data_IF_178966509169
#
_entry.id   IF_178966509169
#
_cell.length_a   1.000
_cell.length_b   1.000
_cell.length_c   1.000
_cell.angle_alpha   90.00
_cell.angle_beta   90.00
_cell.angle_gamma   90.00
#
_symmetry.space_group_name_H-M   'P 1'
#
loop_
_entity.id
_entity.type
_entity.pdbx_description
1 polymer ?
#
# COMPACT_ATOMS: atom_id res chain seq x y z
N UNK A 1 -37.78 6.39 -10.72
CA UNK A 1 -36.79 6.89 -9.95
C UNK A 1 -35.59 6.00 -9.22
N UNK A 2 -34.30 5.11 -10.03
CA UNK A 2 -33.65 4.29 -9.05
C UNK A 2 -33.57 4.80 -8.33
N UNK A 3 -33.45 4.19 -6.40
CA UNK A 3 -32.98 4.98 -5.95
C UNK A 3 -31.78 5.12 -5.71
N UNK A 4 -31.04 6.08 -4.98
CA UNK A 4 -29.48 6.17 -5.35
C UNK A 4 -28.76 5.02 -4.57
N UNK A 5 -27.96 4.46 -4.96
CA UNK A 5 -27.42 2.61 -4.20
C UNK A 5 -26.49 3.55 -3.55
N UNK A 6 -26.57 3.97 -2.39
CA UNK A 6 -25.49 4.78 -1.66
C UNK A 6 -25.30 3.33 -1.07
N UNK A 7 -24.03 3.38 -1.44
CA UNK A 7 -23.01 2.22 -0.83
C UNK A 7 -22.44 3.52 0.20
N UNK A 8 -22.16 3.23 1.63
CA UNK A 8 -21.50 4.58 2.57
C UNK A 8 -20.46 4.12 2.22
N UNK A 9 -19.65 3.01 1.38
CA UNK A 9 -17.99 2.97 0.77
C UNK A 9 -18.10 4.07 -0.05
N UNK A 10 -18.81 4.18 -1.06
CA UNK A 10 -18.34 5.07 -2.06
C UNK A 10 -17.92 6.59 -1.53
N UNK A 11 -18.28 7.29 -0.83
CA UNK A 11 -18.16 8.60 -0.30
C UNK A 11 -15.71 8.43 0.00
N UNK A 12 -16.15 7.00 1.16
CA UNK A 12 -14.52 6.93 1.42
C UNK A 12 -13.38 6.43 0.28
N UNK A 13 -14.26 5.88 -0.83
CA UNK A 13 -13.28 5.41 -1.54
C UNK A 13 -13.11 6.71 -2.53
N UNK A 14 -14.02 7.61 -3.12
CA UNK A 14 -13.52 8.48 -3.47
C UNK A 14 -12.55 9.49 -3.23
N UNK A 15 -12.67 9.70 -1.60
CA UNK A 15 -11.81 10.48 -1.01
C UNK A 15 -10.49 9.89 -0.64
N UNK A 16 -10.50 8.63 -0.51
CA UNK A 16 -9.38 7.83 -0.44
C UNK A 16 -8.18 7.57 -1.85
N UNK A 17 -9.24 7.60 -2.81
CA UNK A 17 -8.68 7.82 -3.99
C UNK A 17 -7.54 9.41 -4.24
N UNK A 18 -8.45 9.83 -4.27
CA UNK A 18 -7.98 12.01 -3.94
C UNK A 18 -6.81 12.02 -3.55
N UNK A 19 -6.80 11.20 -2.29
CA UNK A 19 -5.48 11.38 -1.11
C UNK A 19 -4.40 10.81 -1.86
N UNK A 20 -4.46 9.73 -2.50
CA UNK A 20 -3.89 8.62 -2.84
C UNK A 20 -2.86 9.59 -4.32
N UNK A 21 -3.42 10.25 -5.34
CA UNK A 21 -3.21 10.95 -6.28
C UNK A 21 -2.15 12.04 -5.28
N UNK A 22 -2.40 13.17 -4.61
CA UNK A 22 -2.06 13.73 -4.35
C UNK A 22 -0.63 13.52 -2.97
N UNK A 23 -0.76 12.49 -2.75
CA UNK A 23 0.34 12.15 -1.69
C UNK A 23 1.64 11.21 -2.73
N UNK A 24 0.66 10.47 -4.02
CA UNK A 24 1.48 10.08 -5.33
C UNK A 24 2.38 11.00 -5.70
N UNK A 25 1.85 12.31 -5.83
CA UNK A 25 2.42 13.07 -6.50
C UNK A 25 1.91 13.48 -7.78
N UNK A 26 0.72 12.95 -8.39
CA UNK A 26 0.43 12.28 -9.62
C UNK A 26 -1.30 12.44 -9.55
N UNK A 27 -1.88 13.36 -10.82
CA UNK A 27 -3.18 13.72 -10.52
C UNK A 27 -3.64 12.70 -12.00
N UNK A 28 -3.11 11.93 -12.60
CA UNK A 28 -3.37 11.07 -13.68
C UNK A 28 -3.72 9.84 -13.37
N UNK A 29 -3.29 9.59 -12.02
CA UNK A 29 -2.72 8.23 -11.72
C UNK A 29 -4.53 7.39 -11.55
N UNK A 30 -4.68 6.50 -11.89
CA UNK A 30 -5.82 5.67 -11.95
C UNK A 30 -6.28 4.96 -10.94
N UNK A 31 -6.81 5.34 -9.65
CA UNK A 31 -6.98 4.37 -8.60
C UNK A 31 -8.62 3.22 -8.58
N UNK A 32 -8.28 2.12 -8.42
CA UNK A 32 -9.00 1.48 -8.51
C UNK A 32 -8.99 0.49 -7.61
N UNK A 33 -10.17 -0.26 -7.25
CA UNK A 33 -10.48 -1.19 -5.95
C UNK A 33 -10.87 -2.62 -6.37
N UNK A 34 -10.69 -3.79 -5.84
CA UNK A 34 -10.12 -5.00 -5.98
C UNK A 34 -10.27 -6.24 -4.54
N UNK A 35 -10.63 -7.20 -5.39
CA UNK A 35 -10.22 -8.01 -4.47
C UNK A 35 -8.67 -9.13 -4.46
N UNK A 36 -7.93 -8.75 -5.45
CA UNK A 36 -7.26 -9.06 -6.36
C UNK A 36 -6.03 -8.45 -5.48
N UNK A 37 -5.06 -8.60 -5.15
CA UNK A 37 -3.83 -8.26 -4.68
C UNK A 37 -3.55 -6.72 -5.20
N UNK A 38 -2.85 -6.22 -4.39
CA UNK A 38 -2.77 -4.46 -3.91
C UNK A 38 -1.49 -3.90 -5.11
N UNK A 39 -1.86 -3.54 -5.70
CA UNK A 39 -0.47 -2.98 -6.20
C UNK A 39 -0.31 -1.72 -7.89
N UNK A 40 0.81 -1.78 -8.13
CA UNK A 40 0.70 -0.18 -9.30
C UNK A 40 1.32 -1.17 -10.31
N UNK A 41 1.33 -0.90 -11.28
CA UNK A 41 0.96 -1.17 -13.25
C UNK A 41 0.40 0.05 -14.11
N UNK A 42 1.71 0.58 -14.44
CA UNK A 42 2.04 1.94 -15.35
C UNK A 42 1.43 3.11 -14.32
N UNK A 43 0.23 3.84 -14.94
CA UNK A 43 -0.05 4.63 -13.96
C UNK A 43 -1.84 3.96 -13.46
N UNK A 44 -1.76 2.66 -13.28
CA UNK A 44 -3.23 2.21 -12.57
C UNK A 44 -2.56 1.40 -11.37
N UNK A 45 -3.18 2.19 -10.12
CA UNK A 45 -3.25 1.65 -8.56
C UNK A 45 -4.19 1.35 -8.41
N UNK A 46 -3.85 -0.34 -7.68
CA UNK A 46 -5.01 -1.16 -7.18
C UNK A 46 -5.14 -1.35 -5.60
N UNK A 47 -6.00 -0.72 -5.22
CA UNK A 47 -6.57 -0.96 -3.53
C UNK A 47 -7.48 -2.06 -3.52
N UNK A 48 -7.37 -2.51 -1.99
CA UNK A 48 -8.15 -3.64 -1.45
C UNK A 48 -9.45 -3.01 -1.84
N UNK A 49 -10.98 -4.24 -1.79
CA UNK A 49 -11.68 -3.44 -1.84
C UNK A 49 -12.46 -2.93 -0.55
N UNK A 50 -12.95 -2.15 -0.37
CA UNK A 50 -14.14 -1.98 1.21
C UNK A 50 -15.23 -2.00 1.06
N UNK A 51 -15.79 -2.78 1.73
CA UNK A 51 -17.12 -3.77 1.86
C UNK A 51 -18.36 -2.30 1.88
N UNK A 52 -19.30 -2.57 1.72
CA UNK A 52 -20.57 -1.39 2.24
C UNK A 52 -20.80 -1.25 4.01
N UNK A 53 -19.68 -2.61 4.51
CA UNK A 53 -19.63 -2.84 6.03
C UNK A 53 -18.76 -1.96 6.88
N UNK A 54 -17.61 -1.10 5.69
CA UNK A 54 -16.54 -0.96 6.45
C UNK A 54 -16.21 -0.52 8.00
N UNK A 55 -16.12 -2.09 7.72
CA UNK A 55 -15.46 -2.28 9.31
C UNK A 55 -13.67 -1.60 9.60
N UNK A 56 -13.71 -1.44 10.96
CA UNK A 56 -12.27 -0.47 10.95
C UNK A 56 -11.02 -1.48 9.90
N UNK A 57 -11.17 -2.60 10.58
CA UNK A 57 -10.16 -3.51 9.72
C UNK A 57 -10.17 -3.15 7.93
N UNK A 58 -11.10 -3.54 7.71
CA UNK A 58 -10.85 -2.70 6.10
C UNK A 58 -10.71 -1.76 5.97
N UNK A 59 -11.08 -0.72 6.29
CA UNK A 59 -10.54 0.81 5.99
C UNK A 59 -9.12 0.94 6.54
N UNK A 60 -8.86 0.90 7.08
CA UNK A 60 -7.38 0.95 8.07
C UNK A 60 -6.80 -0.24 6.80
N UNK A 61 -6.54 -1.41 6.58
CA UNK A 61 -5.83 -1.89 5.59
C UNK A 61 -6.11 -1.47 3.89
N UNK A 62 -7.27 -0.42 3.66
CA UNK A 62 -6.98 0.21 2.50
C UNK A 62 -6.53 1.54 2.51
N UNK A 63 -6.44 1.90 3.68
CA UNK A 63 -5.32 3.63 3.77
C UNK A 63 -4.38 3.15 3.97
N UNK A 64 -3.40 2.06 4.82
CA UNK A 64 -2.97 1.26 4.88
C UNK A 64 -1.42 1.20 3.75
N UNK A 65 -2.63 0.48 2.50
CA UNK A 65 -2.45 0.32 1.37
C UNK A 65 -1.66 1.46 0.26
N UNK A 66 -2.74 2.41 0.23
CA UNK A 66 -3.22 3.33 -0.35
C UNK A 66 -1.86 4.24 -0.08
N UNK A 67 -1.78 4.73 1.31
CA UNK A 67 0.12 5.38 1.67
C UNK A 67 0.81 4.14 1.29
N UNK A 68 1.43 3.46 1.60
CA UNK A 68 2.31 2.42 0.97
C UNK A 68 2.90 2.53 -0.35
N UNK A 69 1.55 2.60 -1.23
CA UNK A 69 1.55 2.69 -2.43
C UNK A 69 2.25 4.31 -3.08
N UNK A 70 1.71 4.55 -2.62
CA UNK A 70 1.54 6.25 -2.67
C UNK A 70 3.18 6.61 -2.35
N UNK A 71 3.11 6.88 -1.50
CA UNK A 71 4.79 6.61 -0.85
C UNK A 71 5.80 6.18 -1.61
N UNK A 72 5.97 4.84 -2.61
CA UNK A 72 6.45 3.91 -3.17
C UNK A 72 6.42 4.95 -4.92
N UNK A 73 4.87 5.11 -5.03
CA UNK A 73 5.44 5.74 -6.27
C UNK A 73 5.73 7.23 -6.21
N UNK A 74 6.04 7.79 -5.69
CA UNK A 74 6.70 9.16 -5.20
C UNK A 74 8.23 9.64 -5.04
N UNK A 75 8.23 8.17 -4.37
CA UNK A 75 9.87 8.20 -3.29
C UNK A 75 10.55 7.59 -4.38
N UNK A 76 10.48 6.04 -5.16
CA UNK A 76 10.97 5.41 -5.85
C UNK A 76 11.35 5.78 -7.26
N UNK A 77 12.43 5.73 -7.74
CA UNK A 77 13.01 6.15 -8.94
C UNK A 77 13.49 4.15 -9.53
N UNK A 78 12.95 3.64 -10.49
CA UNK A 78 12.62 3.00 -11.39
C UNK A 78 14.26 2.54 -11.78
N UNK A 79 14.99 3.76 -13.01
CA UNK A 79 16.13 3.97 -13.25
C UNK A 79 17.05 3.46 -12.73
N UNK A 80 17.04 3.85 -11.60
CA UNK A 80 18.39 4.20 -10.44
C UNK A 80 18.27 2.84 -9.65
N UNK A 81 17.35 2.52 -9.34
CA UNK A 81 16.69 0.98 -8.44
C UNK A 81 17.83 0.10 -9.03
N UNK A 82 17.80 0.07 -10.54
CA UNK A 82 17.51 -0.82 -11.21
C UNK A 82 19.10 -0.82 -11.71
N UNK A 83 19.37 0.11 -11.54
CA UNK A 83 21.14 0.10 -11.79
C UNK A 83 22.22 0.27 -10.78
N UNK A 84 21.86 0.09 -9.34
CA UNK A 84 21.95 -0.62 -8.51
C UNK A 84 21.59 -2.10 -7.72
N UNK A 85 20.66 -2.50 -8.64
CA UNK A 85 20.00 -3.72 -7.94
C UNK A 85 21.31 -5.06 -8.31
N UNK A 86 21.31 -5.70 -7.35
CA UNK A 86 22.38 -6.15 -6.65
C UNK A 86 21.92 -7.69 -7.50
N UNK A 87 23.23 -8.77 -8.10
CA UNK A 87 22.91 -10.18 -8.68
C UNK A 87 22.82 -10.91 -7.91
N UNK A 88 22.25 -11.39 -8.23
CA UNK A 88 21.68 -13.03 -7.13
C UNK A 88 19.87 -12.73 -6.82
N UNK A 89 18.97 -13.40 -7.16
CA UNK A 89 18.09 -13.72 -5.99
C UNK A 89 17.66 -13.14 -4.68
N UNK A 90 18.42 -13.88 -3.46
CA UNK A 90 17.67 -13.49 -2.19
C UNK A 90 18.12 -11.81 -2.35
N UNK A 91 19.26 -11.12 -2.76
CA UNK A 91 20.17 -10.04 -3.01
C UNK A 91 19.45 -8.69 -3.11
N UNK A 92 18.58 -9.55 -4.30
CA UNK A 92 17.19 -8.46 -5.00
C UNK A 92 16.18 -8.42 -4.50
N UNK A 93 15.52 -9.80 -3.74
CA UNK A 93 14.58 -9.77 -2.54
C UNK A 93 14.90 -8.54 -1.85
N UNK A 94 15.56 -8.66 -0.83
CA UNK A 94 16.43 -7.74 0.34
C UNK A 94 16.72 -6.32 -0.09
N UNK A 95 17.35 -6.16 -1.15
CA UNK A 95 16.86 -4.86 -1.88
C UNK A 95 15.52 -3.80 -2.47
N UNK A 96 15.16 -4.74 -2.63
CA UNK A 96 13.71 -4.26 -2.65
C UNK A 96 11.96 -4.15 -1.55
N UNK A 97 12.95 -4.61 -0.46
CA UNK A 97 12.61 -4.71 0.31
C UNK A 97 12.65 -3.34 1.24
N UNK A 98 14.15 -3.18 1.17
CA UNK A 98 14.95 -2.21 1.80
C UNK A 98 14.44 -1.38 1.32
N UNK A 99 14.50 -1.58 -0.30
CA UNK A 99 13.46 0.06 -0.77
C UNK A 99 12.35 0.47 -0.85
N UNK A 100 11.54 -0.61 -0.29
CA UNK A 100 10.12 0.18 -0.25
C UNK A 100 9.82 0.33 1.52
N UNK A 101 11.00 0.30 2.50
CA UNK A 101 11.21 0.27 3.77
C UNK A 101 11.36 2.08 3.55
N UNK A 102 12.44 2.34 2.71
CA UNK A 102 13.16 3.53 2.60
C UNK A 102 12.14 4.37 2.07
N UNK A 103 11.40 4.05 0.97
CA UNK A 103 10.29 5.37 0.94
C UNK A 103 9.22 5.38 2.08
N UNK A 104 8.84 4.43 2.58
CA UNK A 104 7.49 4.66 3.59
C UNK A 104 8.07 5.09 4.56
N UNK A 105 9.55 5.16 4.98
CA UNK A 105 10.05 6.11 6.24
C UNK A 105 10.33 7.52 5.49
N UNK A 106 10.79 7.88 4.35
CA UNK A 106 10.88 9.10 3.98
C UNK A 106 9.06 9.75 3.97
N UNK A 107 8.44 9.54 3.38
CA UNK A 107 6.84 9.62 3.18
C UNK A 107 6.55 9.92 5.01
N UNK A 108 6.78 8.52 5.96
CA UNK A 108 6.12 8.70 7.40
C UNK A 108 6.66 10.21 8.20
N UNK A 109 8.16 10.54 8.12
CA UNK A 109 8.68 11.64 8.09
C UNK A 109 8.01 13.03 7.92
N UNK A 110 7.51 12.69 6.70
CA UNK A 110 6.82 14.33 6.23
C UNK A 110 5.13 14.25 7.04
N UNK A 111 4.53 13.15 6.59
CA UNK A 111 3.52 12.83 7.38
C UNK A 111 3.15 11.26 8.40
N UNK A 112 3.67 11.39 9.16
CA UNK A 112 3.07 10.94 10.32
C UNK A 112 2.46 10.05 10.86
N UNK A 113 0.83 9.92 10.08
CA UNK A 113 -0.16 9.67 10.21
C UNK A 113 0.02 8.52 9.19
N UNK A 114 0.35 8.56 7.96
CA UNK A 114 1.32 7.19 7.54
C UNK A 114 2.04 6.30 8.02
N UNK A 115 2.25 6.32 9.18
CA UNK A 115 3.75 5.54 9.50
C UNK A 115 2.12 4.72 9.91
N UNK A 116 1.06 5.05 11.04
CA UNK A 116 -0.14 4.38 11.90
C UNK A 116 -0.71 3.57 10.64
N UNK A 117 -0.84 4.02 9.67
CA UNK A 117 -1.59 3.07 8.69
C UNK A 117 -0.74 1.84 7.86
N UNK A 118 0.60 2.28 7.52
CA UNK A 118 1.24 1.31 7.09
C UNK A 118 1.77 0.46 8.05
N UNK A 119 1.62 0.71 9.59
CA UNK A 119 1.33 -0.10 10.70
C UNK A 119 0.71 -1.45 10.76
N UNK A 120 -0.74 -0.69 10.46
CA UNK A 120 -1.62 -1.98 9.88
C UNK A 120 -1.55 -3.11 8.79
N UNK A 121 -0.82 -2.41 7.90
CA UNK A 121 -0.90 -3.17 6.74
C UNK A 121 0.37 -4.15 6.93
N UNK A 122 1.45 -3.40 7.61
CA UNK A 122 2.93 -4.70 7.33
C UNK A 122 2.39 -5.39 8.81
N UNK A 123 1.59 -5.69 9.52
CA UNK A 123 0.91 -6.25 10.75
C UNK A 123 0.29 -7.55 10.18
N UNK A 124 -0.81 -6.72 9.27
CA UNK A 124 -1.56 -8.11 8.44
C UNK A 124 -1.29 -8.95 7.53
N UNK A 125 0.32 -8.15 7.20
CA UNK A 125 1.47 -8.98 6.01
C UNK A 125 2.16 -10.27 6.83
N UNK A 126 2.59 -9.51 8.10
CA UNK A 126 3.39 -9.98 9.18
C UNK A 126 2.48 -11.71 9.52
N UNK A 127 1.42 -11.51 9.59
CA UNK A 127 0.43 -12.67 10.14
C UNK A 127 0.07 -13.45 8.84
N UNK A 128 -0.18 -13.18 7.88
CA UNK A 128 -0.13 -13.89 6.60
C UNK A 128 0.71 -14.96 5.96
N UNK A 129 2.17 -14.07 6.63
CA UNK A 129 3.28 -14.68 6.35
C UNK A 129 3.49 -16.19 7.94
N UNK A 130 2.72 -16.30 8.80
CA UNK A 130 2.31 -16.68 9.79
C UNK A 130 3.79 -16.46 10.96
N UNK A 131 4.28 -14.82 10.60
CA UNK A 131 5.03 -14.81 11.72
C UNK A 131 4.64 -14.32 13.19
N UNK A 132 3.94 -14.80 13.40
CA UNK A 132 2.91 -14.60 14.68
C UNK A 132 3.30 -16.03 15.15
N UNK A 133 3.39 -16.81 14.97
CA UNK A 133 3.32 -18.06 14.76
C UNK A 133 5.18 -18.75 15.10
N UNK A 134 6.11 -18.13 15.12
CA UNK A 134 7.11 -18.29 14.40
C UNK A 134 7.70 -18.52 16.23
N UNK A 135 8.41 -19.52 16.94
CA UNK A 135 9.02 -19.57 18.35
C UNK A 135 10.43 -20.06 18.04
N UNK A 136 10.89 -20.68 16.87
CA UNK A 136 12.11 -20.95 16.94
C UNK A 136 12.45 -19.38 15.63
N UNK A 137 13.78 -19.59 15.86
CA UNK A 137 14.52 -18.83 14.57
C UNK A 137 14.93 -19.92 13.48
N UNK A 138 14.93 -20.59 12.97
CA UNK A 138 14.70 -21.89 12.18
C UNK A 138 13.62 -21.73 11.37
N UNK A 139 12.48 -21.22 11.74
CA UNK A 139 11.20 -20.95 10.92
C UNK A 139 10.62 -19.95 10.64
N UNK A 140 11.75 -19.00 10.47
CA UNK A 140 11.86 -17.75 9.67
C UNK A 140 12.40 -17.75 8.40
#
# INVERSE_FOLDING_TARGET
>A
MKKPNDNPADPFKKALAEATKVMADDSDLTVTYSVDPAGVSGDAMRLPQVSRRMTRDEVLMARGTADALALRHKYHDAKTHAKYAPPGQMARELYEAMETARCEAVGARAMPGTASNIDVKIEAEARRQGFDQITEASEA
#
